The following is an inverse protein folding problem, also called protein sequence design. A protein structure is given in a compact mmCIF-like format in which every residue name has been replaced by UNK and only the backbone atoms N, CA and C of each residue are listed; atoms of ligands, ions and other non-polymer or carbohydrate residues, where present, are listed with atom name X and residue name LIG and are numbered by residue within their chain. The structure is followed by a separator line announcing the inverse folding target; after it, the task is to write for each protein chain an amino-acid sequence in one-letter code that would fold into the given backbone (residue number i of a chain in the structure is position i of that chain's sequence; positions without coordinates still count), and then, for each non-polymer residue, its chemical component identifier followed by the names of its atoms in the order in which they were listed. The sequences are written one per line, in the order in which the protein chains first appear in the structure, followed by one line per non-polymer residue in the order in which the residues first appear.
data_IF_529004890153
#
_entry.id   IF_529004890153
#
_cell.length_a   1.000
_cell.length_b   1.000
_cell.length_c   1.000
_cell.angle_alpha   90.00
_cell.angle_beta   90.00
_cell.angle_gamma   90.00
#
_symmetry.space_group_name_H-M   'P 1'
#
loop_
_entity.id
_entity.type
_entity.pdbx_description
1 polymer ?
#
# COMPACT_ATOMS: atom_id res chain seq x y z
N UNK A 1 -3.32 50.11 38.91
CA UNK A 1 -2.02 49.29 38.61
C UNK A 1 -1.84 47.45 38.75
N UNK A 2 -2.35 46.68 38.13
CA UNK A 2 -1.50 45.56 38.09
C UNK A 2 -1.75 44.89 36.52
N UNK A 3 0.02 44.89 36.46
CA UNK A 3 0.44 44.28 35.19
C UNK A 3 0.53 42.48 35.30
N UNK A 4 -0.53 41.70 34.68
CA UNK A 4 -0.41 40.35 34.26
C UNK A 4 0.35 40.18 33.17
N UNK A 5 1.77 39.84 33.45
CA UNK A 5 3.00 39.73 32.58
C UNK A 5 2.73 37.94 32.24
N UNK A 6 2.17 37.73 31.29
CA UNK A 6 1.89 36.48 30.20
C UNK A 6 3.61 36.69 29.58
N UNK A 7 4.47 35.42 30.37
CA UNK A 7 5.16 35.13 29.77
C UNK A 7 5.14 33.81 29.07
N UNK A 8 5.52 33.87 27.55
CA UNK A 8 5.26 33.15 26.40
C UNK A 8 6.87 32.24 26.42
N UNK A 9 6.81 31.24 27.02
CA UNK A 9 7.58 30.25 27.12
C UNK A 9 7.61 29.26 25.40
N UNK A 10 8.10 29.29 24.86
CA UNK A 10 8.28 28.89 23.49
C UNK A 10 8.07 27.26 23.87
N UNK A 11 6.79 26.63 23.33
CA UNK A 11 7.20 25.06 23.18
C UNK A 11 8.29 25.27 22.03
N UNK A 12 8.93 24.22 22.88
CA UNK A 12 10.08 22.81 21.41
C UNK A 12 8.65 22.20 20.81
N UNK A 13 9.22 22.12 19.71
CA UNK A 13 8.26 21.13 18.77
C UNK A 13 8.93 19.62 19.38
N UNK A 14 7.91 19.65 19.83
CA UNK A 14 7.20 17.66 20.36
C UNK A 14 7.25 17.61 18.97
N UNK A 15 7.72 16.45 18.54
CA UNK A 15 7.74 15.13 18.03
C UNK A 15 7.16 14.53 18.31
N UNK A 16 5.74 14.62 17.99
CA UNK A 16 4.45 13.37 18.40
C UNK A 16 5.09 11.94 17.61
N UNK A 17 5.39 11.17 18.41
CA UNK A 17 5.87 10.35 17.68
C UNK A 17 4.64 9.35 18.13
N UNK A 18 3.83 8.90 16.99
CA UNK A 18 2.50 8.36 16.92
C UNK A 18 2.70 6.76 17.36
N UNK A 19 2.53 6.58 18.48
CA UNK A 19 2.17 5.27 18.94
C UNK A 19 1.67 4.25 18.16
N UNK A 20 1.93 3.66 17.34
CA UNK A 20 1.01 3.07 16.48
C UNK A 20 1.87 2.26 14.42
N UNK A 21 2.91 2.26 15.09
CA UNK A 21 3.70 1.47 14.58
C UNK A 21 3.63 0.04 14.61
N UNK A 22 2.65 -0.49 14.30
CA UNK A 22 1.94 -1.96 13.98
C UNK A 22 1.95 -2.69 12.83
N UNK A 23 3.32 -3.08 12.41
CA UNK A 23 3.36 -4.22 11.12
C UNK A 23 2.60 -3.40 10.13
N UNK A 24 4.57 -2.35 9.52
CA UNK A 24 4.13 -2.37 8.03
C UNK A 24 4.88 -4.26 8.02
N UNK A 25 4.43 -4.66 7.59
CA UNK A 25 4.86 -6.00 7.46
C UNK A 25 6.20 -6.03 5.76
N UNK A 26 6.87 -5.72 5.76
CA UNK A 26 8.28 -6.20 4.88
C UNK A 26 7.84 -6.93 3.87
N UNK A 27 6.55 -6.56 3.01
CA UNK A 27 6.22 -8.06 2.02
C UNK A 27 7.71 -8.01 1.16
N UNK A 28 8.47 -9.32 1.67
CA UNK A 28 9.53 -9.63 1.01
C UNK A 28 9.18 -10.10 -0.26
N UNK A 29 9.07 -9.07 -1.49
CA UNK A 29 8.93 -9.54 -2.77
C UNK A 29 9.88 -10.51 -3.50
N UNK A 30 10.03 -11.50 -3.83
CA UNK A 30 10.77 -12.43 -4.47
C UNK A 30 11.15 -11.69 -5.83
N UNK A 31 12.38 -11.36 -5.60
CA UNK A 31 13.19 -10.89 -6.76
C UNK A 31 13.99 -11.96 -7.75
N UNK A 32 13.84 -11.84 -9.37
CA UNK A 32 14.16 -13.16 -10.04
C UNK A 32 15.45 -12.08 -10.82
N UNK A 33 16.63 -12.50 -10.89
CA UNK A 33 17.74 -11.98 -11.63
C UNK A 33 17.51 -12.57 -13.02
N UNK A 34 17.98 -11.10 -14.07
CA UNK A 34 17.64 -11.96 -15.35
C UNK A 34 18.55 -11.33 -15.79
N UNK A 35 19.26 -11.34 -17.46
CA UNK A 35 20.29 -10.48 -18.28
C UNK A 35 18.93 -9.88 -19.08
N UNK A 36 19.22 -8.47 -19.54
CA UNK A 36 18.24 -7.52 -20.39
C UNK A 36 19.55 -7.06 -21.74
N UNK A 37 19.14 -6.99 -22.49
CA UNK A 37 19.43 -6.42 -23.78
C UNK A 37 19.26 -5.33 -23.63
N UNK A 38 20.31 -3.65 -23.31
CA UNK A 38 20.31 -2.14 -23.13
C UNK A 38 19.91 -1.67 -24.65
N UNK A 39 20.12 -2.18 -25.23
CA UNK A 39 19.84 -1.92 -27.06
C UNK A 39 17.86 -2.65 -27.24
N UNK A 40 17.74 -3.52 -27.00
CA UNK A 40 16.39 -4.10 -27.81
C UNK A 40 15.90 -4.17 -26.72
N UNK A 41 16.05 -4.34 -25.22
CA UNK A 41 15.06 -5.10 -24.13
C UNK A 41 15.21 -6.53 -24.17
N UNK A 42 15.54 -7.17 -25.07
CA UNK A 42 15.33 -8.90 -24.97
C UNK A 42 15.88 -9.01 -23.28
N UNK A 43 14.91 -10.13 -23.15
CA UNK A 43 15.38 -11.09 -21.95
C UNK A 43 15.83 -12.37 -22.29
N UNK A 44 17.08 -12.60 -21.98
CA UNK A 44 17.58 -14.21 -22.58
C UNK A 44 17.03 -15.15 -23.13
N UNK A 45 17.72 -15.25 -24.37
CA UNK A 45 16.98 -16.17 -25.91
C UNK A 45 18.30 -16.45 -26.57
N UNK A 46 17.94 -17.31 -27.30
CA UNK A 46 18.82 -17.92 -28.56
C UNK A 46 19.40 -17.32 -29.41
N UNK A 47 18.48 -16.42 -29.85
CA UNK A 47 19.29 -15.51 -31.14
C UNK A 47 20.88 -14.68 -30.30
N UNK A 48 21.55 -15.11 -31.28
CA UNK A 48 23.37 -14.35 -30.78
C UNK A 48 22.80 -12.78 -31.33
N UNK A 49 22.97 -11.60 -30.19
CA UNK A 49 23.10 -10.23 -30.62
C UNK A 49 24.45 -10.32 -32.11
N UNK A 50 23.66 -9.40 -33.19
CA UNK A 50 24.30 -8.92 -34.23
C UNK A 50 25.61 -7.80 -33.56
N UNK A 51 26.13 -8.25 -32.59
CA UNK A 51 27.45 -7.22 -31.95
C UNK A 51 27.16 -5.59 -31.74
N UNK A 52 26.27 -5.34 -31.23
CA UNK A 52 25.73 -4.17 -30.74
C UNK A 52 24.94 -4.04 -28.71
N UNK A 53 24.67 -4.95 -29.19
CA UNK A 53 23.86 -5.67 -27.70
C UNK A 53 25.12 -5.44 -26.13
N UNK A 54 24.72 -4.53 -25.75
CA UNK A 54 25.48 -4.79 -24.23
C UNK A 54 24.21 -5.64 -23.32
N UNK A 55 24.46 -6.30 -22.53
CA UNK A 55 23.68 -6.52 -21.53
C UNK A 55 23.88 -6.32 -20.00
N UNK A 56 22.84 -5.78 -19.45
CA UNK A 56 22.84 -5.74 -18.05
C UNK A 56 21.68 -6.13 -17.42
N UNK A 57 22.21 -7.01 -16.02
CA UNK A 57 21.40 -7.57 -14.84
C UNK A 57 20.49 -6.73 -14.27
N UNK A 58 19.13 -6.88 -14.67
CA UNK A 58 18.27 -6.48 -14.13
C UNK A 58 17.45 -7.63 -13.24
N UNK A 59 16.35 -6.58 -12.33
CA UNK A 59 15.87 -7.83 -11.27
C UNK A 59 14.39 -7.44 -11.62
N UNK A 60 13.58 -8.66 -12.04
CA UNK A 60 12.25 -8.33 -12.43
C UNK A 60 11.50 -9.54 -11.42
N UNK A 61 10.14 -8.62 -11.29
CA UNK A 61 9.06 -9.57 -10.15
C UNK A 61 7.75 -9.75 -11.41
N UNK A 62 7.30 -10.60 -10.32
CA UNK A 62 6.15 -10.77 -11.38
C UNK A 62 5.26 -10.26 -10.93
N UNK A 63 4.27 -10.11 -12.56
CA UNK A 63 3.19 -9.29 -13.20
C UNK A 63 2.09 -9.34 -12.01
N UNK A 64 1.47 -10.61 -11.80
CA UNK A 64 1.06 -10.72 -10.65
C UNK A 64 1.14 -10.13 -9.32
N UNK A 65 1.76 -10.15 -9.01
CA UNK A 65 2.71 -9.59 -6.91
C UNK A 65 2.48 -7.69 -8.10
N UNK A 66 2.94 -7.71 -8.68
CA UNK A 66 3.27 -5.47 -8.85
C UNK A 66 1.86 -5.47 -9.52
N UNK A 67 0.64 -6.25 -9.68
CA UNK A 67 -0.74 -5.74 -9.98
C UNK A 67 -1.37 -6.49 -9.12
N UNK A 68 -1.35 -6.98 -7.36
CA UNK A 68 -1.76 -6.92 -6.32
C UNK A 68 -0.91 -6.12 -5.88
N UNK A 69 0.27 -5.39 -5.75
CA UNK A 69 0.80 -4.86 -5.07
C UNK A 69 0.10 -3.13 -5.08
N UNK A 70 -0.13 -3.13 -6.30
CA UNK A 70 -0.88 -1.58 -7.18
C UNK A 70 -2.65 -1.84 -6.14
N UNK A 71 -2.89 -3.31 -6.63
CA UNK A 71 -4.51 -2.94 -6.12
C UNK A 71 -4.64 -2.53 -4.50
N UNK A 72 -3.61 -2.97 -3.38
CA UNK A 72 -3.77 -2.95 -2.53
C UNK A 72 -3.43 -1.51 -2.15
N UNK A 73 -2.29 -0.85 -3.00
CA UNK A 73 -2.17 0.68 -2.78
C UNK A 73 -3.33 1.23 -3.18
N UNK A 74 -3.91 1.42 -3.98
CA UNK A 74 -5.12 1.72 -4.48
C UNK A 74 -6.22 1.64 -3.62
N UNK A 75 -6.08 0.88 -2.85
CA UNK A 75 -7.89 0.63 -1.90
C UNK A 75 -7.18 1.24 -0.65
N UNK A 76 -5.66 1.39 0.20
CA UNK A 76 -5.26 2.05 0.96
C UNK A 76 -5.23 3.43 0.76
N UNK A 77 -4.93 4.15 -0.31
CA UNK A 77 -5.61 5.35 -0.58
C UNK A 77 -6.73 5.99 -0.82
N UNK A 78 -7.49 4.69 -1.56
CA UNK A 78 -9.27 5.32 -1.25
C UNK A 78 -9.45 5.29 0.39
N UNK A 79 -8.76 4.27 1.16
CA UNK A 79 -9.27 4.50 2.66
C UNK A 79 -8.55 5.97 3.50
N UNK A 80 -7.59 6.49 2.71
CA UNK A 80 -7.18 7.29 3.26
C UNK A 80 -7.85 8.83 3.12
N UNK A 81 -8.28 8.61 1.52
CA UNK A 81 -9.19 9.93 0.65
C UNK A 81 -9.69 9.88 1.96
N UNK A 82 -10.92 9.08 2.00
CA UNK A 82 -12.19 9.22 2.67
C UNK A 82 -12.46 9.53 4.09
N UNK A 83 -11.36 9.03 4.98
CA UNK A 83 -10.73 9.64 6.27
C UNK A 83 -10.28 10.98 6.16
N UNK A 84 -9.68 11.18 5.04
CA UNK A 84 -9.04 13.12 4.85
C UNK A 84 -10.39 13.62 5.09
N UNK A 85 -11.28 13.08 3.87
CA UNK A 85 -12.27 14.12 3.74
C UNK A 85 -13.33 14.44 4.96
N UNK A 86 -13.29 13.02 5.79
CA UNK A 86 -13.93 13.24 6.97
C UNK A 86 -13.43 14.59 7.39
N UNK A 87 -12.56 14.38 7.91
CA UNK A 87 -11.72 15.09 9.01
C UNK A 87 -11.53 16.67 8.43
N UNK A 88 -11.52 16.77 6.91
CA UNK A 88 -11.43 17.94 6.36
C UNK A 88 -13.48 18.44 6.69
N UNK A 89 -14.01 17.83 6.72
CA UNK A 89 -15.78 18.29 6.81
C UNK A 89 -15.86 18.68 8.06
N UNK A 90 -15.56 17.65 9.29
CA UNK A 90 -15.01 17.64 10.59
C UNK A 90 -14.54 19.58 10.65
N UNK A 91 -13.61 19.88 10.19
CA UNK A 91 -12.62 21.19 10.37
C UNK A 91 -13.39 22.21 9.78
N UNK A 92 -14.39 21.92 8.81
CA UNK A 92 -14.82 23.05 8.12
C UNK A 92 -16.05 23.24 8.75
N UNK A 93 -16.63 22.50 9.52
CA UNK A 93 -18.25 23.08 9.62
C UNK A 93 -18.00 23.87 10.88
N UNK A 94 -18.91 25.03 10.93
CA UNK A 94 -19.48 25.80 12.06
C UNK A 94 -20.85 25.46 12.37
N UNK A 95 -21.71 24.62 13.14
CA UNK A 95 -22.64 24.70 13.83
C UNK A 95 -23.26 25.77 13.92
N UNK A 96 -25.06 25.75 13.53
CA UNK A 96 -25.25 26.77 14.75
C UNK A 96 -25.45 26.74 16.24
N UNK A 97 -25.91 27.36 16.65
CA UNK A 97 -26.31 27.30 18.03
C UNK A 97 -27.47 26.42 18.24
N UNK A 98 -27.44 25.66 19.12
CA UNK A 98 -27.93 24.91 19.81
C UNK A 98 -28.08 23.07 18.47
N UNK A 99 -27.51 23.28 17.43
CA UNK A 99 -27.50 22.48 16.29
C UNK A 99 -26.02 21.15 16.57
N UNK A 100 -25.19 21.68 16.87
CA UNK A 100 -23.77 21.34 17.39
C UNK A 100 -23.97 19.54 17.84
N UNK A 101 -24.47 19.25 18.84
CA UNK A 101 -25.41 17.96 19.01
C UNK A 101 -25.76 17.24 17.76
N UNK A 102 -26.76 17.59 16.40
CA UNK A 102 -27.09 16.82 15.38
C UNK A 102 -25.29 16.40 14.72
N UNK A 103 -25.07 17.88 14.56
CA UNK A 103 -23.88 17.44 13.06
C UNK A 103 -23.08 16.49 14.29
N UNK A 104 -22.70 16.68 15.27
CA UNK A 104 -21.55 15.66 16.09
C UNK A 104 -21.84 13.99 15.65
N UNK A 105 -23.45 13.80 16.12
CA UNK A 105 -24.05 12.50 16.10
C UNK A 105 -23.74 12.51 14.69
N UNK A 106 -24.16 13.12 13.88
CA UNK A 106 -23.56 12.65 11.83
C UNK A 106 -22.68 12.03 11.53
N UNK A 107 -21.54 13.22 12.58
CA UNK A 107 -20.14 12.77 12.06
C UNK A 107 -19.46 11.45 12.77
N UNK A 108 -20.40 11.01 13.91
CA UNK A 108 -19.85 9.97 14.34
C UNK A 108 -20.46 8.19 13.74
N UNK A 109 -21.57 8.84 13.15
CA UNK A 109 -21.92 8.01 12.37
C UNK A 109 -21.42 7.61 11.04
N UNK A 110 -21.00 8.26 10.37
CA UNK A 110 -20.31 8.37 9.06
C UNK A 110 -18.46 7.76 9.64
N UNK A 111 -18.04 8.26 10.80
CA UNK A 111 -16.96 7.72 10.96
C UNK A 111 -17.11 6.49 11.63
N UNK A 112 -18.13 5.42 12.22
CA UNK A 112 -18.01 4.72 12.53
C UNK A 112 -18.43 3.68 11.03
N UNK A 113 -19.17 3.97 10.00
CA UNK A 113 -19.62 3.08 8.91
C UNK A 113 -17.82 3.35 8.08
N UNK A 114 -17.46 3.92 8.22
CA UNK A 114 -15.74 4.08 7.43
C UNK A 114 -14.99 3.20 8.00
N UNK A 115 -14.80 3.21 9.32
CA UNK A 115 -14.09 2.22 10.32
C UNK A 115 -14.63 1.01 10.21
N UNK A 116 -16.07 0.59 10.17
CA UNK A 116 -16.29 -0.80 10.21
C UNK A 116 -16.22 -1.35 8.70
N UNK A 117 -16.21 -0.64 7.59
CA UNK A 117 -15.97 -1.07 6.02
C UNK A 117 -13.97 -1.23 6.31
N UNK A 118 -13.09 -0.46 6.84
CA UNK A 118 -11.85 -0.66 7.00
C UNK A 118 -11.57 -2.09 8.14
N UNK A 119 -12.29 -2.71 8.70
CA UNK A 119 -12.58 -3.52 9.29
C UNK A 119 -12.71 -4.83 8.31
N UNK A 120 -13.33 -4.89 7.46
CA UNK A 120 -13.85 -5.92 6.91
C UNK A 120 -13.37 -6.14 5.20
N UNK A 121 -12.67 -5.27 5.30
CA UNK A 121 -11.44 -5.00 4.12
C UNK A 121 -10.44 -6.18 4.40
N UNK A 122 -9.86 -5.88 4.97
CA UNK A 122 -8.48 -6.76 5.66
C UNK A 122 -8.76 -8.35 5.22
N UNK A 123 -10.36 -9.37 5.95
CA UNK A 123 -10.75 -9.99 5.90
C UNK A 123 -11.10 -10.74 4.62
N UNK A 124 -11.54 -9.64 3.09
CA UNK A 124 -11.68 -10.15 1.98
C UNK A 124 -10.42 -10.75 1.21
N UNK A 125 -9.37 -9.74 1.65
CA UNK A 125 -8.24 -10.13 0.93
C UNK A 125 -7.59 -11.48 1.16
N UNK A 126 -7.56 -11.80 2.65
CA UNK A 126 -6.63 -12.61 3.02
C UNK A 126 -7.88 -14.06 2.35
N UNK A 127 -8.83 -13.94 2.03
CA UNK A 127 -9.63 -15.50 1.62
C UNK A 127 -9.29 -15.51 0.04
N UNK A 128 -8.93 -14.43 -0.84
CA UNK A 128 -8.87 -14.06 -1.83
C UNK A 128 -7.25 -15.35 -1.88
N UNK A 129 -6.15 -14.83 -0.94
CA UNK A 129 -4.92 -15.67 -1.28
C UNK A 129 -5.04 -17.02 -1.21
N UNK A 130 -5.97 -17.74 -0.60
CA UNK A 130 -5.98 -18.73 0.13
C UNK A 130 -6.52 -19.87 -0.96
N UNK A 131 -6.48 -19.92 -2.13
CA UNK A 131 -6.97 -20.39 -3.56
C UNK A 131 -5.81 -20.00 -4.96
N UNK A 132 -4.84 -20.43 -4.32
CA UNK A 132 -3.88 -21.33 -5.80
C UNK A 132 -3.31 -22.66 -4.93
N UNK A 133 -4.08 -23.68 -4.99
CA UNK A 133 -3.64 -24.88 -5.00
C UNK A 133 -4.07 -25.48 -6.21
N UNK A 134 -2.96 -26.63 -7.26
CA UNK A 134 -2.74 -27.35 -7.91
C UNK A 134 -2.16 -27.06 -9.13
N UNK A 135 -0.85 -28.44 -9.71
CA UNK A 135 -0.50 -28.24 -11.00
C UNK A 135 0.88 -29.30 -10.54
N UNK A 136 1.32 -30.44 -9.77
CA UNK A 136 1.21 -31.50 -10.06
C UNK A 136 2.82 -32.20 -10.55
N UNK A 137 3.42 -32.81 -10.03
CA UNK A 137 4.87 -33.89 -10.22
C UNK A 137 5.39 -33.96 -10.97
N UNK A 138 6.73 -33.76 -11.35
CA UNK A 138 7.90 -34.17 -11.98
C UNK A 138 7.62 -35.56 -12.26
N UNK A 139 7.43 -36.27 -13.87
CA UNK A 139 7.52 -37.37 -14.38
C UNK A 139 8.58 -37.35 -15.10
N UNK A 140 9.81 -37.96 -14.81
CA UNK A 140 10.80 -38.18 -16.10
C UNK A 140 10.65 -38.68 -17.24
N UNK A 141 11.58 -38.89 -18.26
CA UNK A 141 11.73 -39.74 -19.55
C UNK A 141 13.26 -39.49 -19.83
N UNK A 142 13.76 -40.70 -19.95
CA UNK A 142 14.98 -40.65 -20.00
C UNK A 142 15.40 -40.59 -21.83
N UNK A 143 15.71 -39.48 -21.99
CA UNK A 143 15.83 -39.70 -23.71
C UNK A 143 17.15 -40.48 -23.51
N UNK A 144 16.91 -41.59 -24.37
CA UNK A 144 18.21 -42.61 -24.68
C UNK A 144 18.89 -42.09 -26.04
N UNK A 145 19.85 -41.52 -26.33
CA UNK A 145 21.18 -41.19 -27.34
C UNK A 145 21.21 -42.86 -27.91
N UNK A 146 21.30 -42.98 -29.13
CA UNK A 146 21.71 -43.92 -29.64
C UNK A 146 22.89 -43.49 -30.89
#
# INVERSE_FOLDING_TARGET
MTEVKLAMRGRAAARLECPGQGHHGAIAIETLKAWQCVGCGRLEGPQNCIGVCRDRKVELVYASELAEAEARTEAARAETAALRALLLKIASTKPRDGQWEKSWRSFQDEARALLARQANEPAAVVAATGGVSAGAPAGGDAIRAR
#
